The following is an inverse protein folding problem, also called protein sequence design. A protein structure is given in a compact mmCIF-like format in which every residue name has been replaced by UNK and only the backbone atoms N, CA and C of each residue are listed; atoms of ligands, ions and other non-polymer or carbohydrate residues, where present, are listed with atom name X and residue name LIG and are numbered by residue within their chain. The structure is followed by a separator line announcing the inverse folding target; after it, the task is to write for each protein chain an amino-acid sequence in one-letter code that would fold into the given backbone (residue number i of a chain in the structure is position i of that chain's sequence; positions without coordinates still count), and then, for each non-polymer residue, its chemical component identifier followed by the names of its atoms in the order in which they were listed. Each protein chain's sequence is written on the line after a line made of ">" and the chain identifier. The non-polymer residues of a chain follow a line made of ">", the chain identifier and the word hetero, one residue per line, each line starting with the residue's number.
data_IF_131979712781
#
_entry.id   IF_131979712781
#
_cell.length_a   1.000
_cell.length_b   1.000
_cell.length_c   1.000
_cell.angle_alpha   90.00
_cell.angle_beta   90.00
_cell.angle_gamma   90.00
#
_symmetry.space_group_name_H-M   'P 1'
#
loop_
_entity.id
_entity.type
_entity.pdbx_description
1 polymer ?
#
# COMPACT_ATOMS: atom_id res chain seq x y z
N UNK A 1 27.04 -9.26 -11.67
CA UNK A 1 25.94 -8.30 -11.58
C UNK A 1 26.80 -7.56 -9.14
N UNK A 2 26.77 -6.72 -9.69
CA UNK A 2 26.80 -5.85 -8.35
C UNK A 2 25.83 -6.04 -7.02
N UNK A 3 25.16 -6.96 -6.76
CA UNK A 3 24.07 -6.59 -5.19
C UNK A 3 24.62 -5.39 -4.19
N UNK A 4 23.98 -4.26 -4.59
CA UNK A 4 23.94 -3.43 -3.46
C UNK A 4 22.58 -3.91 -2.34
N UNK A 5 22.88 -3.52 -1.28
CA UNK A 5 21.94 -4.33 -0.21
C UNK A 5 21.60 -2.82 0.82
N UNK A 6 20.35 -2.66 1.29
CA UNK A 6 19.91 -2.46 1.99
C UNK A 6 19.81 -2.54 3.07
N UNK A 7 19.72 -2.17 4.62
CA UNK A 7 20.44 -2.97 6.20
C UNK A 7 19.61 -1.77 6.97
N UNK A 8 18.67 -2.60 7.95
CA UNK A 8 17.99 -2.24 8.53
C UNK A 8 17.64 -2.83 9.99
N UNK A 9 17.58 -2.59 10.91
CA UNK A 9 17.90 -2.73 12.26
C UNK A 9 16.33 -3.25 12.98
N UNK A 10 15.92 -4.29 13.15
CA UNK A 10 14.41 -5.11 13.54
C UNK A 10 14.39 -6.18 14.66
N UNK A 11 14.27 -5.25 15.78
CA UNK A 11 13.99 -5.98 17.21
C UNK A 11 15.16 -6.69 17.47
N UNK A 12 15.98 -5.76 17.60
CA UNK A 12 17.77 -6.19 17.69
C UNK A 12 18.19 -6.92 16.95
N UNK A 13 17.81 -7.36 15.75
CA UNK A 13 18.20 -8.26 14.46
C UNK A 13 18.49 -7.41 13.19
N UNK A 14 19.93 -7.37 12.79
CA UNK A 14 20.00 -6.80 11.79
C UNK A 14 19.94 -7.46 10.32
N UNK A 15 18.78 -6.86 9.69
CA UNK A 15 17.81 -7.84 8.03
C UNK A 15 18.79 -7.12 6.89
N UNK A 16 18.72 -7.38 5.96
CA UNK A 16 19.79 -7.29 4.95
C UNK A 16 18.51 -7.81 3.30
N UNK A 17 18.22 -6.35 3.43
CA UNK A 17 17.34 -6.44 1.86
C UNK A 17 18.26 -6.42 0.64
N UNK A 18 17.87 -6.61 -0.66
CA UNK A 18 18.59 -6.30 -1.44
C UNK A 18 17.87 -4.36 -2.40
N UNK A 19 18.86 -3.87 -3.17
CA UNK A 19 18.60 -3.11 -3.22
C UNK A 19 17.59 -2.39 -4.26
N UNK A 20 16.56 -1.89 -4.22
CA UNK A 20 15.35 -1.45 -4.82
C UNK A 20 15.83 -2.12 -6.78
N UNK A 21 14.60 -2.31 -7.25
CA UNK A 21 15.03 -2.81 -8.79
C UNK A 21 14.33 -1.68 -9.44
N UNK A 22 14.40 -1.03 -10.60
CA UNK A 22 13.32 -0.31 -11.63
C UNK A 22 12.09 -0.61 -11.23
N UNK A 23 11.81 -1.70 -11.13
CA UNK A 23 9.85 -1.48 -11.21
C UNK A 23 9.68 -1.15 -9.76
N UNK A 24 10.32 -1.51 -8.94
CA UNK A 24 9.81 -1.19 -7.43
C UNK A 24 10.17 0.33 -7.02
N UNK A 25 11.31 0.95 -7.55
CA UNK A 25 11.71 2.33 -7.45
C UNK A 25 10.62 3.35 -8.54
N UNK A 26 10.21 2.47 -9.39
CA UNK A 26 9.26 3.72 -10.45
C UNK A 26 7.21 3.40 -9.66
N UNK A 27 7.27 2.12 -9.46
CA UNK A 27 6.12 2.22 -9.00
C UNK A 27 5.76 2.95 -7.58
N UNK A 28 6.62 2.80 -6.87
CA UNK A 28 6.67 3.76 -5.36
C UNK A 28 7.20 5.67 -5.96
N UNK A 29 7.43 5.77 -7.07
CA UNK A 29 7.70 7.07 -7.68
C UNK A 29 6.05 7.49 -8.57
N UNK A 30 5.47 6.96 -8.74
CA UNK A 30 4.48 7.04 -9.54
C UNK A 30 3.25 6.91 -8.58
N UNK A 31 2.95 6.09 -7.63
CA UNK A 31 2.44 6.87 -6.76
C UNK A 31 2.80 8.01 -5.19
N UNK A 32 3.78 8.40 -5.50
CA UNK A 32 3.89 9.71 -4.98
C UNK A 32 3.38 10.81 -6.17
N UNK A 33 3.33 10.39 -7.34
CA UNK A 33 3.35 11.38 -8.17
C UNK A 33 1.86 11.61 -8.58
N UNK A 34 0.53 10.46 -8.62
CA UNK A 34 -0.84 10.57 -8.56
C UNK A 34 -0.97 10.73 -7.47
N UNK A 35 -0.62 10.31 -6.08
CA UNK A 35 -1.49 11.50 -5.03
C UNK A 35 -1.10 12.76 -4.59
N UNK A 36 0.54 13.46 -5.43
CA UNK A 36 0.84 14.86 -5.41
C UNK A 36 -0.19 15.52 -6.27
N UNK A 37 -0.80 15.13 -7.66
CA UNK A 37 -1.51 15.92 -8.37
C UNK A 37 -3.05 15.62 -7.64
N UNK A 38 -3.11 14.29 -7.14
CA UNK A 38 -4.39 14.57 -5.99
C UNK A 38 -4.65 15.68 -5.25
N UNK A 39 -3.41 16.03 -4.53
CA UNK A 39 -3.36 16.46 -3.12
C UNK A 39 -1.73 17.03 -2.79
N UNK A 40 -1.04 17.31 -3.22
CA UNK A 40 0.37 18.25 -2.96
C UNK A 40 0.12 19.27 -1.58
N UNK A 41 -0.83 19.83 -1.37
CA UNK A 41 -1.45 21.06 -0.43
C UNK A 41 -1.44 20.42 0.79
N UNK A 42 -1.90 19.57 1.23
CA UNK A 42 -2.25 18.98 2.54
C UNK A 42 -1.40 18.06 3.33
N UNK A 43 -0.55 17.36 2.09
CA UNK A 43 0.35 16.09 2.50
C UNK A 43 2.09 16.29 2.21
N UNK A 44 2.80 15.88 2.79
CA UNK A 44 4.29 15.38 3.01
C UNK A 44 4.58 14.06 2.00
N UNK A 45 5.09 14.00 0.92
CA UNK A 45 5.47 12.44 0.32
C UNK A 45 6.74 12.20 0.87
N UNK A 46 7.61 11.37 1.53
CA UNK A 46 8.42 11.15 1.33
C UNK A 46 8.72 9.42 1.55
N UNK A 47 10.21 9.43 1.11
CA UNK A 47 11.10 7.69 1.41
C UNK A 47 12.50 7.85 2.30
N UNK A 48 12.53 6.39 2.26
CA UNK A 48 13.88 6.40 3.42
C UNK A 48 14.07 6.80 4.55
N UNK A 49 12.88 6.97 5.25
CA UNK A 49 13.09 8.08 6.56
C UNK A 49 12.42 6.62 7.83
N UNK A 50 13.55 6.58 8.26
CA UNK A 50 13.83 5.80 9.67
C UNK A 50 12.54 6.17 10.70
N UNK A 51 11.43 5.43 10.73
CA UNK A 51 10.05 5.68 11.50
C UNK A 51 10.23 4.31 12.45
N UNK A 52 10.07 5.43 13.90
CA UNK A 52 10.36 4.58 15.38
C UNK A 52 9.66 3.56 15.48
N UNK A 53 9.55 2.28 15.13
CA UNK A 53 7.91 1.56 15.12
C UNK A 53 8.12 0.95 16.60
N UNK A 54 9.01 1.11 17.87
CA UNK A 54 9.02 1.01 18.83
C UNK A 54 10.36 1.18 19.30
N UNK A 55 10.91 0.56 21.02
CA UNK A 55 12.05 0.79 21.39
C UNK A 55 13.01 -0.14 20.66
N UNK A 56 14.47 0.43 20.20
CA UNK A 56 15.01 -0.39 19.16
C UNK A 56 14.75 -0.89 18.07
N UNK A 57 13.17 -0.59 17.72
CA UNK A 57 12.97 -1.04 16.34
C UNK A 57 12.33 -0.05 15.44
N UNK A 58 13.03 0.38 14.21
CA UNK A 58 13.19 1.29 13.08
C UNK A 58 13.16 0.89 12.03
N UNK A 59 12.16 1.02 10.97
CA UNK A 59 11.77 1.05 9.58
C UNK A 59 12.02 2.09 8.61
N UNK A 60 12.64 2.00 7.86
CA UNK A 60 12.25 3.12 6.66
C UNK A 60 11.50 2.72 5.65
N UNK A 61 10.33 3.06 5.54
CA UNK A 61 9.25 2.56 3.82
C UNK A 61 9.52 2.84 3.27
N UNK A 62 8.78 2.55 1.88
CA UNK A 62 9.27 3.11 0.74
C UNK A 62 8.68 4.26 0.40
N UNK A 63 7.67 4.54 0.76
CA UNK A 63 6.79 5.94 0.83
C UNK A 63 6.28 6.05 2.37
N UNK A 64 6.00 6.54 2.44
CA UNK A 64 5.07 7.70 3.69
C UNK A 64 3.88 8.96 3.03
N UNK A 65 3.40 8.79 3.54
CA UNK A 65 2.36 9.91 3.38
C UNK A 65 1.53 10.56 4.88
N UNK A 66 2.34 12.04 5.24
CA UNK A 66 1.82 12.89 6.70
C UNK A 66 1.31 13.42 6.46
N UNK A 67 0.02 14.22 6.46
CA UNK A 67 -0.41 15.36 7.00
C UNK A 67 0.83 16.37 7.42
N UNK A 68 0.51 17.39 6.56
CA UNK A 68 1.00 19.03 7.05
C UNK A 68 0.47 19.39 8.41
N UNK A 69 -0.56 19.27 8.41
CA UNK A 69 -1.17 20.28 9.97
C UNK A 69 -1.25 18.95 11.00
N UNK A 70 -0.94 18.08 11.54
CA UNK A 70 -0.87 16.96 12.09
C UNK A 70 0.08 17.59 13.26
N UNK A 71 -0.48 17.63 14.37
CA UNK A 71 0.20 18.13 15.41
C UNK A 71 0.98 17.24 16.04
N UNK A 72 2.24 18.01 16.26
CA UNK A 72 3.80 17.05 16.69
C UNK A 72 3.26 16.29 18.44
N UNK A 73 3.53 14.94 18.28
CA UNK A 73 2.91 14.43 19.39
C UNK A 73 3.66 15.42 20.68
N UNK A 74 2.56 15.53 22.03
CA UNK A 74 3.18 16.17 22.78
C UNK A 74 4.82 15.42 23.92
N UNK A 75 5.32 16.22 24.70
CA UNK A 75 6.42 16.04 25.40
C UNK A 75 6.01 14.53 25.67
N UNK A 76 6.90 13.09 25.76
CA UNK A 76 6.68 11.62 26.07
C UNK A 76 6.03 11.07 25.24
N UNK A 77 5.31 11.54 25.01
CA UNK A 77 4.35 10.49 23.87
C UNK A 77 5.55 10.14 22.82
N UNK A 78 4.51 8.88 21.88
CA UNK A 78 5.72 8.01 21.16
C UNK A 78 5.32 9.05 19.93
N UNK A 79 6.80 9.46 19.05
CA UNK A 79 7.69 9.99 18.01
C UNK A 79 7.57 9.37 16.79
N UNK A 80 7.33 9.29 15.84
CA UNK A 80 8.01 8.44 14.73
C UNK A 80 9.47 8.64 14.03
N UNK A 81 10.19 9.85 14.90
CA UNK A 81 11.10 10.21 14.79
C UNK A 81 12.42 10.59 15.76
N UNK A 82 13.24 10.49 15.50
CA UNK A 82 14.54 12.12 16.40
C UNK A 82 13.69 13.39 16.67
N UNK A 83 13.24 13.81 15.73
CA UNK A 83 12.90 15.10 15.82
C UNK A 83 11.43 15.25 16.14
N UNK A 84 10.70 14.32 16.78
CA UNK A 84 9.57 14.31 17.32
C UNK A 84 8.40 14.74 16.45
N UNK A 85 9.02 14.07 15.24
CA UNK A 85 7.21 14.60 14.55
C UNK A 85 6.09 13.45 14.81
N UNK A 86 4.77 13.53 14.33
CA UNK A 86 4.19 12.74 14.13
C UNK A 86 4.12 11.42 13.02
N UNK A 87 3.80 10.70 13.61
CA UNK A 87 3.78 9.67 12.52
C UNK A 87 3.24 9.73 11.14
N UNK A 88 3.58 9.31 10.23
CA UNK A 88 2.70 9.16 8.65
C UNK A 88 1.72 8.55 8.86
N UNK A 89 0.35 9.12 8.14
CA UNK A 89 -0.83 8.02 8.48
C UNK A 89 -0.78 6.95 7.40
N UNK A 90 -0.42 6.77 6.69
CA UNK A 90 -0.12 6.47 5.50
C UNK A 90 1.45 5.92 4.88
N UNK A 91 1.57 4.09 5.47
CA UNK A 91 3.25 3.41 4.72
C UNK A 91 2.72 3.07 3.83
N UNK A 92 3.66 2.86 2.29
CA UNK A 92 3.40 1.98 1.23
C UNK A 92 5.10 1.22 1.48
N UNK A 93 4.79 0.16 0.98
CA UNK A 93 5.71 -0.78 0.85
C UNK A 93 5.16 -1.26 -0.63
N UNK A 94 5.92 -1.58 -1.29
CA UNK A 94 6.14 -2.02 -2.77
C UNK A 94 7.63 -3.25 -3.17
N UNK A 95 7.47 -4.10 -3.41
CA UNK A 95 8.17 -5.77 -3.01
C UNK A 95 8.28 -6.52 -4.59
N UNK A 96 9.24 -6.19 -5.29
CA UNK A 96 9.76 -7.14 -6.43
C UNK A 96 10.56 -8.35 -5.92
N UNK A 97 11.60 -7.62 -5.10
CA UNK A 97 12.27 -9.96 -4.66
C UNK A 97 11.76 -9.48 -2.78
N UNK A 98 10.71 -8.81 -2.70
CA UNK A 98 10.40 -8.54 -1.31
C UNK A 98 9.40 -10.25 -1.45
N UNK A 99 8.86 -10.73 -0.44
CA UNK A 99 8.19 -11.79 -0.56
C UNK A 99 6.75 -11.53 -0.14
N UNK A 100 5.66 -11.78 -0.41
CA UNK A 100 4.09 -10.92 0.32
C UNK A 100 3.93 -11.52 1.84
N UNK A 101 4.74 -12.57 2.37
CA UNK A 101 4.41 -13.09 3.54
C UNK A 101 5.43 -11.24 4.17
N UNK A 102 6.65 -11.26 3.75
CA UNK A 102 7.30 -10.43 4.37
C UNK A 102 6.83 -8.91 4.38
N UNK A 103 6.08 -8.67 3.40
CA UNK A 103 5.03 -7.38 3.09
C UNK A 103 4.06 -7.99 4.11
N UNK A 104 3.21 -8.90 4.50
CA UNK A 104 2.11 -8.76 5.06
C UNK A 104 2.69 -8.66 6.48
N UNK A 105 4.05 -8.94 7.33
CA UNK A 105 4.94 -9.13 8.59
C UNK A 105 4.91 -7.57 8.42
N UNK A 106 5.51 -6.69 7.36
CA UNK A 106 5.94 -5.70 7.47
C UNK A 106 4.35 -4.47 7.89
N UNK A 107 3.18 -4.52 7.16
CA UNK A 107 2.14 -3.92 7.59
C UNK A 107 1.40 -4.30 9.25
N UNK A 108 1.75 -5.75 9.16
CA UNK A 108 1.64 -5.84 11.11
C UNK A 108 2.39 -4.59 11.66
N UNK A 109 3.70 -4.77 11.73
CA UNK A 109 4.37 -4.32 12.60
C UNK A 109 4.10 -2.15 12.66
N UNK A 110 3.70 -1.54 11.41
CA UNK A 110 2.96 -0.69 11.07
C UNK A 110 2.14 -0.09 11.84
N UNK A 111 1.29 -1.22 11.78
CA UNK A 111 -0.23 -1.04 12.18
C UNK A 111 -0.09 -1.44 13.99
N UNK A 112 1.20 -1.86 14.33
CA UNK A 112 1.44 -2.23 15.74
C UNK A 112 0.91 -0.82 16.67
N UNK A 113 0.98 -1.61 18.49
CA UNK A 113 0.22 -0.13 19.09
C UNK A 113 1.18 0.69 19.37
N UNK A 114 2.77 0.54 19.46
CA UNK A 114 3.03 1.91 19.10
C UNK A 114 3.37 2.59 18.36
N UNK A 115 2.66 2.78 17.26
CA UNK A 115 2.70 3.70 16.08
C UNK A 115 0.96 4.57 16.12
N UNK A 116 0.48 5.30 15.13
CA UNK A 116 -0.80 6.23 15.01
C UNK A 116 -0.62 5.72 13.59
N UNK A 117 -0.34 5.24 12.72
CA UNK A 117 0.15 5.02 11.54
C UNK A 117 -1.40 4.09 11.27
N UNK A 118 -2.47 4.96 10.10
CA UNK A 118 -3.88 4.48 10.01
C UNK A 118 -3.85 3.35 8.74
N UNK A 119 -3.28 3.51 7.31
CA UNK A 119 -2.98 2.82 6.65
C UNK A 119 -1.94 2.20 6.32
N UNK A 120 -1.72 0.99 5.92
CA UNK A 120 -0.87 0.66 4.84
C UNK A 120 -1.18 0.01 3.35
N UNK A 121 -0.78 0.31 2.50
CA UNK A 121 -0.68 -0.23 1.08
C UNK A 121 0.37 -1.05 0.90
N UNK A 122 0.19 -2.49 0.63
CA UNK A 122 1.17 -2.98 0.09
C UNK A 122 1.06 -3.50 -1.20
N UNK A 123 1.95 -3.65 -1.89
CA UNK A 123 2.13 -4.04 -3.70
C UNK A 123 3.25 -4.61 -4.09
N UNK A 124 2.63 -6.11 -4.16
CA UNK A 124 4.01 -7.00 -4.64
C UNK A 124 3.60 -7.09 -5.83
N UNK A 125 4.91 -7.43 -6.32
CA UNK A 125 5.46 -7.23 -7.98
C UNK A 125 5.79 -8.93 -8.04
N UNK A 126 5.20 -9.54 -9.21
CA UNK A 126 5.92 -10.74 -9.14
C UNK A 126 6.62 -10.90 -10.08
N UNK A 127 7.66 -12.00 -10.55
CA UNK A 127 8.85 -12.34 -11.63
C UNK A 127 7.69 -12.85 -12.77
N UNK A 128 8.81 -12.26 -13.87
CA UNK A 128 7.69 -12.09 -15.39
C UNK A 128 8.07 -13.99 -15.48
N UNK A 129 6.26 -14.14 -16.06
CA UNK A 129 6.21 -15.16 -16.68
C UNK A 129 6.33 -15.06 -18.05
N UNK A 130 7.15 -15.88 -19.27
CA UNK A 130 7.11 -15.80 -20.22
C UNK A 130 6.21 -16.95 -20.87
N UNK A 131 5.94 -16.98 -21.86
CA UNK A 131 5.18 -18.66 -22.28
C UNK A 131 6.14 -18.32 -23.75
N UNK A 132 7.29 -20.00 -23.93
CA UNK A 132 8.21 -19.98 -24.81
C UNK A 132 7.59 -20.38 -26.32
N UNK A 133 6.15 -20.28 -26.47
CA UNK A 133 5.25 -20.56 -27.76
C UNK A 133 4.96 -19.70 -28.12
N UNK A 134 4.30 -18.66 -27.76
CA UNK A 134 3.83 -17.17 -28.01
C UNK A 134 5.08 -16.21 -27.68
N UNK A 135 6.08 -16.15 -27.58
CA UNK A 135 6.63 -15.26 -26.62
C UNK A 135 6.08 -14.07 -26.41
N UNK A 136 5.03 -14.17 -25.03
CA UNK A 136 4.33 -13.61 -24.49
C UNK A 136 5.00 -13.45 -23.10
N UNK A 137 5.13 -12.28 -22.80
CA UNK A 137 5.72 -12.22 -21.50
C UNK A 137 4.22 -11.79 -20.43
N UNK A 138 3.58 -12.24 -19.30
CA UNK A 138 2.87 -12.02 -18.47
C UNK A 138 3.11 -11.21 -17.11
N UNK A 139 2.43 -10.83 -16.48
CA UNK A 139 2.94 -10.25 -14.49
C UNK A 139 1.83 -10.50 -13.93
N UNK A 140 1.61 -11.16 -12.77
CA UNK A 140 0.63 -11.22 -11.83
C UNK A 140 0.96 -9.83 -10.86
N UNK A 141 0.16 -9.44 -10.09
CA UNK A 141 0.47 -8.03 -9.09
C UNK A 141 -0.82 -8.06 -8.48
N UNK A 142 -0.21 -7.68 -6.53
CA UNK A 142 -1.43 -7.85 -5.86
C UNK A 142 -1.09 -6.80 -4.94
N UNK A 143 -2.23 -5.66 -4.74
CA UNK A 143 -2.48 -4.13 -3.88
C UNK A 143 -3.14 -5.28 -2.70
N UNK A 144 -2.71 -4.44 -1.39
CA UNK A 144 -3.50 -5.53 -0.36
C UNK A 144 -3.22 -4.04 0.68
N UNK A 145 -4.52 -3.32 1.05
CA UNK A 145 -4.90 -2.55 2.22
C UNK A 145 -5.36 -2.87 3.33
N UNK A 146 -4.49 -2.23 4.42
CA UNK A 146 -4.94 -2.08 5.63
C UNK A 146 -5.16 -1.43 6.16
N UNK A 147 -6.46 -0.86 7.10
CA UNK A 147 -6.90 0.37 7.44
C UNK A 147 -6.92 0.04 9.14
N UNK A 148 -6.38 1.21 10.01
CA UNK A 148 -6.47 0.89 11.42
C UNK A 148 -8.07 0.80 12.01
N UNK A 149 -8.44 1.02 11.62
CA UNK A 149 -9.89 1.24 11.34
C UNK A 149 -11.03 0.07 11.19
N UNK A 150 -10.30 -0.54 10.86
CA UNK A 150 -10.92 -2.30 10.77
C UNK A 150 -10.98 -3.04 11.98
N UNK A 151 -11.93 -4.06 12.29
CA UNK A 151 -11.95 -4.76 13.50
C UNK A 151 -10.89 -5.39 13.26
N UNK A 152 -10.57 -6.30 11.98
CA UNK A 152 -9.07 -7.21 12.27
C UNK A 152 -8.25 -5.94 11.50
N UNK A 153 -7.27 -5.43 12.12
CA UNK A 153 -6.75 -4.23 11.32
C UNK A 153 -5.17 -4.86 10.65
N UNK A 154 -5.04 -5.92 11.19
CA UNK A 154 -3.91 -6.98 10.99
C UNK A 154 -4.24 -7.49 9.50
N UNK A 155 -5.43 -7.50 9.27
CA UNK A 155 -5.92 -8.47 7.97
C UNK A 155 -6.10 -6.99 7.13
N UNK A 156 -5.82 -7.57 5.83
CA UNK A 156 -5.93 -6.60 4.83
C UNK A 156 -7.74 -6.16 4.35
N UNK A 157 -8.11 -5.23 4.14
CA UNK A 157 -9.57 -4.89 4.01
C UNK A 157 -10.17 -5.07 2.95
N UNK A 158 -9.02 -5.33 2.03
CA UNK A 158 -8.93 -5.34 0.67
C UNK A 158 -8.08 -5.80 -0.26
N UNK A 159 -7.91 -6.76 -0.96
CA UNK A 159 -6.97 -7.13 -2.11
C UNK A 159 -7.44 -7.21 -3.40
N UNK A 160 -6.50 -6.68 -4.55
CA UNK A 160 -6.61 -6.80 -5.58
C UNK A 160 -5.63 -7.39 -6.51
N UNK A 161 -6.06 -8.16 -7.19
CA UNK A 161 -4.78 -9.09 -7.84
C UNK A 161 -5.34 -8.19 -9.41
N UNK A 162 -4.37 -7.66 -10.07
CA UNK A 162 -4.34 -7.18 -10.94
C UNK A 162 -2.76 -8.01 -12.05
N UNK A 163 -2.34 -6.91 -13.05
CA UNK A 163 -1.32 -7.94 -14.10
C UNK A 163 -2.35 -8.58 -15.13
N UNK A 164 -1.44 -9.07 -15.90
CA UNK A 164 -1.75 -9.98 -16.63
C UNK A 164 -1.76 -11.20 -16.79
N UNK A 165 -1.47 -11.19 -15.56
CA UNK A 165 -1.92 -12.90 -15.24
C UNK A 165 -2.41 -13.18 -14.06
N UNK A 166 -2.69 -14.07 -13.74
CA UNK A 166 -3.41 -14.51 -12.32
C UNK A 166 -2.66 -15.00 -11.17
N UNK A 167 -2.52 -14.77 -9.86
CA UNK A 167 -1.84 -15.08 -9.04
C UNK A 167 -1.43 -16.55 -8.91
N UNK A 168 -0.52 -17.27 -9.00
CA UNK A 168 -0.53 -18.63 -8.32
C UNK A 168 -1.45 -19.44 -7.18
N UNK A 169 -1.72 -20.14 -7.24
CA UNK A 169 -2.39 -21.12 -6.24
C UNK A 169 -1.83 -20.94 -4.93
N UNK A 170 -0.53 -20.98 -4.80
CA UNK A 170 0.26 -20.76 -3.34
C UNK A 170 -0.25 -19.02 -2.53
N UNK A 171 0.26 -18.54 -3.92
CA UNK A 171 -0.35 -16.51 -3.24
C UNK A 171 -1.71 -16.72 -3.16
N UNK A 172 -2.81 -17.37 -3.56
CA UNK A 172 -4.19 -17.20 -3.44
C UNK A 172 -4.35 -18.06 -1.97
N UNK A 173 -3.54 -18.87 -1.53
CA UNK A 173 -3.92 -19.55 -0.28
C UNK A 173 -3.09 -19.13 0.60
N UNK A 174 -2.17 -17.90 0.26
CA UNK A 174 -1.43 -17.71 1.31
C UNK A 174 -2.31 -16.66 1.94
N UNK A 175 -3.09 -15.78 0.71
CA UNK A 175 -3.93 -14.21 1.24
C UNK A 175 -4.97 -14.97 2.33
N UNK A 176 -5.58 -16.01 1.41
CA UNK A 176 -6.99 -16.53 2.18
C UNK A 176 -7.07 -16.88 3.05
N UNK A 177 -6.14 -17.76 3.46
CA UNK A 177 -5.53 -19.27 4.70
C UNK A 177 -5.04 -18.21 5.65
N UNK A 178 -3.58 -17.63 5.30
CA UNK A 178 -2.52 -17.07 6.39
C UNK A 178 -2.53 -15.92 6.91
N UNK A 179 -3.26 -14.67 5.48
CA UNK A 179 -3.44 -13.71 5.83
C UNK A 179 -4.94 -13.38 6.43
N UNK A 180 -5.89 -14.31 6.36
CA UNK A 180 -7.22 -14.34 6.39
C UNK A 180 -8.36 -13.08 5.80
N UNK A 181 -7.45 -13.00 4.46
CA UNK A 181 -8.44 -11.81 3.80
C UNK A 181 -9.65 -12.88 3.34
N UNK A 182 -11.11 -12.44 3.86
CA UNK A 182 -12.29 -12.88 3.67
C UNK A 182 -11.93 -12.58 2.40
N UNK A 183 -13.36 -14.35 1.62
CA UNK A 183 -13.56 -14.00 0.30
C UNK A 183 -13.55 -12.74 -0.67
N UNK A 184 -14.90 -12.00 0.19
CA UNK A 184 -15.15 -10.98 -0.61
C UNK A 184 -14.26 -9.91 -0.95
N UNK A 185 -13.36 -9.84 0.03
CA UNK A 185 -12.04 -8.60 0.14
C UNK A 185 -11.26 -9.29 -0.94
N UNK A 186 -11.00 -10.27 -1.68
CA UNK A 186 -10.11 -10.08 -2.64
C UNK A 186 -10.81 -10.67 -3.95
N UNK A 187 -10.32 -9.71 -4.69
CA UNK A 187 -10.95 -8.99 -6.13
C UNK A 187 -10.17 -9.72 -6.96
N UNK A 188 -10.69 -9.28 -8.50
CA UNK A 188 -9.62 -9.11 -9.22
C UNK A 188 -8.88 -9.77 -10.26
N UNK A 189 -8.04 -9.97 -10.99
CA UNK A 189 -7.54 -10.74 -11.88
C UNK A 189 -7.37 -12.47 -11.40
N UNK A 190 -8.27 -13.23 -12.05
CA UNK A 190 -7.72 -14.50 -11.70
C UNK A 190 -8.66 -14.88 -10.92
N UNK A 191 -9.48 -13.96 -10.11
CA UNK A 191 -10.54 -14.24 -8.81
C UNK A 191 -11.95 -14.08 -9.66
N UNK A 192 -12.87 -15.28 -9.18
CA UNK A 192 -13.87 -15.27 -9.77
C UNK A 192 -15.31 -14.19 -8.93
N UNK A 193 -15.42 -13.58 -9.62
CA UNK A 193 -16.93 -12.31 -9.35
C UNK A 193 -18.13 -12.94 -8.74
N UNK A 194 -18.67 -12.67 -7.59
CA UNK A 194 -19.83 -13.88 -7.23
C UNK A 194 -21.05 -13.04 -7.54
N UNK A 195 -20.94 -11.18 -8.29
CA UNK A 195 -21.93 -10.84 -8.86
C UNK A 195 -22.14 -11.31 -10.58
N UNK A 196 -21.52 -12.05 -10.99
CA UNK A 196 -21.17 -12.08 -12.21
C UNK A 196 -21.76 -13.99 -12.72
N UNK A 197 -22.48 -14.07 -12.04
CA UNK A 197 -22.10 -15.88 -12.31
C UNK A 197 -20.90 -17.09 -11.40
N UNK A 198 -19.93 -16.11 -10.72
CA UNK A 198 -19.15 -16.97 -10.88
C UNK A 198 -18.20 -16.81 -11.91
N UNK A 199 -18.26 -16.02 -12.95
CA UNK A 199 -17.15 -15.96 -14.02
C UNK A 199 -15.95 -14.97 -13.48
N UNK A 200 -14.96 -15.03 -14.10
CA UNK A 200 -13.76 -14.13 -13.56
C UNK A 200 -13.87 -12.54 -13.37
N UNK A 201 -13.28 -11.96 -12.56
CA UNK A 201 -13.42 -10.52 -13.39
C UNK A 201 -12.65 -10.12 -14.58
N UNK A 202 -13.32 -8.68 -15.40
CA UNK A 202 -12.20 -8.26 -16.44
C UNK A 202 -11.42 -8.17 -16.29
N UNK A 203 -10.39 -8.49 -17.29
CA UNK A 203 -8.89 -8.05 -17.14
C UNK A 203 -8.25 -6.85 -16.57
N UNK A 204 -7.48 -6.20 -16.05
CA UNK A 204 -7.31 -5.00 -15.86
C UNK A 204 -6.41 -4.43 -17.41
N UNK A 205 -7.23 -4.16 -18.22
CA UNK A 205 -6.38 -3.78 -19.34
C UNK A 205 -6.65 -2.46 -19.73
N UNK A 206 -7.56 -1.76 -19.00
CA UNK A 206 -7.98 -0.25 -19.45
C UNK A 206 -7.90 0.95 -17.89
N UNK A 207 -7.24 1.80 -18.01
CA UNK A 207 -7.77 2.78 -16.77
C UNK A 207 -9.58 2.35 -16.26
N UNK A 208 -9.41 3.32 -15.42
CA UNK A 208 -10.80 3.52 -14.36
C UNK A 208 -11.57 2.38 -14.63
N UNK A 209 -11.23 1.19 -14.68
CA UNK A 209 -12.27 -0.14 -14.21
C UNK A 209 -12.23 -0.29 -12.98
N UNK A 210 -13.87 -0.06 -12.22
CA UNK A 210 -14.05 0.04 -11.08
C UNK A 210 -13.31 -0.71 -10.04
N UNK A 211 -13.28 -2.19 -10.93
CA UNK A 211 -12.62 -3.21 -9.82
C UNK A 211 -11.22 -2.85 -9.60
N UNK A 212 -10.59 -2.60 -10.52
CA UNK A 212 -9.05 -1.91 -10.12
C UNK A 212 -8.94 -0.66 -9.68
N UNK A 213 -9.75 0.09 -8.85
CA UNK A 213 -9.66 1.13 -8.16
C UNK A 213 -9.41 0.93 -6.58
N UNK A 214 -8.20 1.04 -6.27
CA UNK A 214 -7.95 0.66 -4.88
C UNK A 214 -8.36 2.21 -4.25
N UNK A 215 -9.97 2.52 -3.63
CA UNK A 215 -9.51 3.80 -2.81
C UNK A 215 -9.05 3.56 -1.59
N UNK A 216 -8.28 4.83 -1.62
CA UNK A 216 -7.31 5.22 -0.44
C UNK A 216 -8.49 6.12 0.58
N UNK A 217 -8.75 5.81 2.00
CA UNK A 217 -9.97 6.92 2.45
C UNK A 217 -9.30 7.48 3.20
N UNK A 218 -10.47 8.97 2.82
CA UNK A 218 -9.73 10.63 3.05
C UNK A 218 -9.54 10.67 4.61
N UNK A 219 -10.75 10.10 5.37
CA UNK A 219 -10.78 10.01 6.63
C UNK A 219 -9.53 9.75 7.73
N UNK A 220 -9.13 8.47 7.01
CA UNK A 220 -7.75 7.54 7.82
C UNK A 220 -6.42 8.78 7.18
N UNK A 221 -6.54 9.29 6.31
CA UNK A 221 -5.37 9.98 5.66
C UNK A 221 -5.43 11.19 6.23
N UNK A 222 -6.31 11.52 6.55
CA UNK A 222 -6.29 13.16 7.60
C UNK A 222 -6.26 12.76 8.91
N UNK A 223 -6.20 11.69 9.21
CA UNK A 223 -6.15 11.28 10.84
C UNK A 223 -5.22 12.00 11.84
N UNK A 224 -5.77 12.61 13.04
CA UNK A 224 -4.95 13.75 13.83
C UNK A 224 -5.22 15.05 13.38
N UNK A 225 -5.51 15.39 12.00
CA UNK A 225 -5.75 17.05 11.19
C UNK A 225 -6.47 17.85 12.07
N UNK A 226 -6.75 18.73 13.02
CA UNK A 226 -7.57 19.60 13.80
C UNK A 226 -8.61 19.81 12.54
N UNK A 227 -9.73 19.82 13.14
CA UNK A 227 -10.59 20.33 11.98
C UNK A 227 -10.85 21.44 11.19
N UNK A 228 -10.26 22.47 11.64
CA UNK A 228 -9.96 23.42 11.17
C UNK A 228 -8.30 23.67 10.50
N UNK A 229 -8.48 22.26 10.17
CA UNK A 229 -6.96 22.52 8.77
C UNK A 229 -7.52 21.49 7.97
N UNK A 230 -8.59 20.77 8.10
CA UNK A 230 -9.02 19.68 7.19
C UNK A 230 -9.69 20.51 5.98
N UNK A 231 -9.44 19.84 4.87
CA UNK A 231 -10.56 20.38 3.26
C UNK A 231 -11.53 20.67 3.67
N UNK A 232 -12.03 21.51 2.30
CA UNK A 232 -13.31 21.39 2.41
C UNK A 232 -13.91 19.39 1.86
N UNK A 233 -14.91 19.44 2.50
CA UNK A 233 -15.93 17.85 1.80
C UNK A 233 -15.46 16.81 3.14
N UNK A 234 -14.56 17.18 4.18
CA UNK A 234 -14.86 16.42 5.62
C UNK A 234 -16.17 17.04 6.66
N UNK A 235 -17.13 15.72 6.51
CA UNK A 235 -18.27 16.04 7.42
C UNK A 235 -18.00 16.39 8.41
N UNK A 236 -18.74 17.62 8.91
CA UNK A 236 -19.23 18.53 10.16
C UNK A 236 -20.31 17.62 11.15
N UNK A 237 -20.30 16.97 10.60
CA UNK A 237 -22.22 15.95 11.09
C UNK A 237 -21.97 14.54 10.78
N UNK A 238 -22.13 13.62 12.05
CA UNK A 238 -21.96 12.24 12.11
C UNK A 238 -22.79 12.00 11.47
N UNK A 239 -21.93 10.71 10.37
CA UNK A 239 -23.10 9.94 9.07
C UNK A 239 -23.17 10.37 7.93
N UNK A 240 -22.95 11.77 7.92
CA UNK A 240 -23.20 12.22 6.08
C UNK A 240 -21.73 11.24 5.65
N UNK A 241 -22.37 10.95 3.98
CA UNK A 241 -21.24 10.23 3.09
C UNK A 241 -19.63 11.32 2.94
N UNK A 242 -19.00 10.72 2.98
CA UNK A 242 -17.41 11.64 2.90
C UNK A 242 -17.45 11.93 1.65
N UNK A 243 -17.19 13.20 0.93
CA UNK A 243 -17.15 14.01 -0.23
C UNK A 243 -15.65 14.62 -0.48
N UNK A 244 -15.99 15.37 -1.86
CA UNK A 244 -14.36 15.69 -2.19
C UNK A 244 -13.38 14.51 -1.04
N UNK A 245 -12.48 15.56 -0.51
CA UNK A 245 -11.12 14.78 0.05
C UNK A 245 -11.20 14.12 0.78
N UNK A 246 -12.64 13.45 1.77
CA UNK A 246 -13.20 12.61 2.80
C UNK A 246 -13.39 11.12 2.07
N UNK A 247 -13.87 11.24 0.42
CA UNK A 247 -13.96 10.14 -0.20
C UNK A 247 -12.67 9.52 -0.30
N UNK A 248 -11.65 10.31 0.11
CA UNK A 248 -10.73 9.58 -0.23
C UNK A 248 -9.42 9.50 -1.66
N UNK A 249 -8.72 9.05 -1.76
CA UNK A 249 -7.80 9.14 -3.04
C UNK A 249 -7.81 7.79 -3.73
N UNK A 250 -8.53 7.95 -5.35
CA UNK A 250 -8.49 6.72 -6.07
C UNK A 250 -7.21 6.28 -6.57
N UNK A 251 -6.66 5.03 -6.57
CA UNK A 251 -5.15 4.40 -6.66
C UNK A 251 -5.63 3.53 -7.96
N UNK A 252 -5.25 3.90 -9.54
CA UNK A 252 -5.72 2.95 -10.50
C UNK A 252 -4.27 2.29 -10.76
N UNK A 253 -4.56 0.64 -10.63
CA UNK A 253 -4.03 -0.01 -10.67
C UNK A 253 -3.75 -0.70 -11.78
N UNK A 254 -4.52 -0.35 -12.83
CA UNK A 254 -3.77 -0.24 -14.69
C UNK A 254 -3.01 0.52 -14.70
N UNK A 255 -2.67 2.02 -13.97
CA UNK A 255 -1.55 2.69 -14.15
C UNK A 255 -0.35 2.29 -13.74
N UNK A 256 -0.59 1.94 -12.44
CA UNK A 256 0.71 0.95 -11.98
C UNK A 256 1.10 -0.04 -12.34
N UNK A 257 0.01 -0.79 -13.06
CA UNK A 257 0.56 -2.19 -13.99
C UNK A 257 1.65 -1.68 -15.26
N UNK A 258 0.86 -0.27 -16.03
CA UNK A 258 1.77 0.16 -17.09
C UNK A 258 3.19 0.43 -16.62
N UNK A 259 3.43 1.08 -15.61
CA UNK A 259 4.82 1.87 -15.21
C UNK A 259 5.40 0.16 -14.92
N UNK A 260 4.68 -0.80 -14.10
CA UNK A 260 6.32 -2.05 -13.91
C UNK A 260 6.03 -2.39 -15.30
N UNK A 261 4.94 -2.66 -16.17
CA UNK A 261 5.63 -3.56 -17.80
C UNK A 261 6.25 -2.92 -18.07
N UNK A 262 6.38 -1.57 -18.15
CA UNK A 262 7.59 -0.48 -18.86
C UNK A 262 8.82 -0.42 -18.40
N UNK A 263 9.19 -0.57 -17.07
CA UNK A 263 10.09 -1.13 -16.03
C UNK A 263 10.75 -2.74 -16.75
N UNK A 264 9.73 -3.35 -16.77
CA UNK A 264 10.53 -4.37 -17.23
C UNK A 264 10.71 -5.30 -18.58
N UNK A 265 9.96 -3.96 -19.31
CA UNK A 265 10.13 -4.16 -20.72
C UNK A 265 9.30 -5.03 -21.82
N UNK A 266 8.00 -5.20 -21.26
CA UNK A 266 6.93 -6.19 -21.39
C UNK A 266 5.85 -5.90 -22.06
#
# INVERSE_FOLDING_TARGET
>A
MNTSVRMYLCDGKIKIYEVPSAPHAEVAGAIIGFMSIWNMQDFRYGTDATTTLGRGSGREPDVYVRPRHRPRPQQGAPAADRYGNAFPTMMIEVGFSQSLPDLHRTAIRYLGQQTTIQIVLAIKIFGIRTNALTNTSTIALIAALYLRTSPTPLVPTRVISFGTANPDTNTVNYITQQMNVPPGSFVGVGRPDPNNNNNNFPPCNAANIPTYTMNIPGTELFDGVPANNLPAGFPIVPNTLPVGFAAGFNLDLYELQVVVREALNI
#
